data_IF_000193677939
#
_entry.id   IF_000193677939
#
_cell.length_a   1.000
_cell.length_b   1.000
_cell.length_c   1.000
_cell.angle_alpha   90.00
_cell.angle_beta   90.00
_cell.angle_gamma   90.00
#
_symmetry.space_group_name_H-M   'P 1'
#
loop_
_entity.id
_entity.type
_entity.pdbx_description
1 polymer ?
#
# COMPACT_ATOMS: atom_id res chain seq x y z
N UNK A 1 27.73 3.07 -20.73
CA UNK A 1 26.98 3.83 -19.09
C UNK A 1 27.13 3.14 -18.24
N UNK A 2 27.93 3.01 -17.93
CA UNK A 2 28.56 2.35 -16.40
C UNK A 2 27.49 1.62 -15.69
N UNK A 3 27.08 0.41 -15.77
CA UNK A 3 26.13 -0.34 -14.45
C UNK A 3 26.85 -0.01 -13.04
N UNK A 4 26.89 0.33 -12.47
CA UNK A 4 27.38 0.21 -11.20
C UNK A 4 26.85 -1.13 -10.45
N UNK A 5 27.93 -1.44 -9.19
CA UNK A 5 27.07 -2.79 -8.26
C UNK A 5 25.64 -2.51 -8.06
N UNK A 6 24.63 -3.15 -7.86
CA UNK A 6 23.46 -2.71 -7.43
C UNK A 6 24.07 -3.39 -6.02
N UNK A 7 24.20 -2.10 -4.88
CA UNK A 7 24.07 -2.70 -3.42
C UNK A 7 23.75 -3.60 -2.74
N UNK A 8 24.53 -4.39 -2.55
CA UNK A 8 23.47 -5.88 -1.87
C UNK A 8 23.03 -5.33 -1.06
N UNK A 9 21.41 -5.02 -1.29
CA UNK A 9 20.57 -5.11 -0.09
C UNK A 9 20.77 -6.28 0.71
N UNK A 10 21.20 -6.55 1.78
CA UNK A 10 20.95 -7.06 2.88
C UNK A 10 19.54 -7.39 3.56
N UNK A 11 18.86 -7.68 3.11
CA UNK A 11 17.29 -8.18 4.14
C UNK A 11 17.72 -9.79 4.93
N UNK A 12 17.88 -9.59 6.25
CA UNK A 12 18.25 -10.59 7.28
C UNK A 12 16.20 -11.30 6.78
N UNK A 13 16.25 -12.70 7.08
CA UNK A 13 15.11 -13.26 6.99
C UNK A 13 14.49 -13.18 8.36
N UNK A 14 13.23 -13.30 8.22
CA UNK A 14 12.63 -13.32 9.76
C UNK A 14 12.61 -14.08 10.76
N UNK A 15 12.82 -15.61 9.90
CA UNK A 15 12.95 -16.85 10.09
C UNK A 15 14.45 -16.46 11.10
N UNK A 16 15.31 -16.70 10.44
CA UNK A 16 16.59 -17.08 10.97
C UNK A 16 17.18 -15.64 11.91
N UNK A 17 16.33 -14.79 12.32
CA UNK A 17 16.14 -13.39 13.30
C UNK A 17 15.58 -14.18 14.49
N UNK A 18 14.44 -15.11 14.38
CA UNK A 18 13.78 -15.40 15.59
C UNK A 18 14.95 -16.31 16.09
N UNK A 19 15.28 -17.54 15.56
CA UNK A 19 16.15 -18.62 15.60
C UNK A 19 17.57 -18.14 16.09
N UNK A 20 17.92 -17.20 15.82
CA UNK A 20 19.11 -16.49 16.33
C UNK A 20 18.93 -15.99 17.85
N UNK A 21 17.16 -15.37 18.00
CA UNK A 21 17.01 -14.62 18.97
C UNK A 21 16.80 -15.89 20.41
N UNK A 22 16.17 -17.37 20.37
CA UNK A 22 16.31 -18.39 20.96
C UNK A 22 17.57 -18.90 21.10
N UNK A 23 18.62 -18.83 20.08
CA UNK A 23 19.88 -19.10 20.66
C UNK A 23 20.11 -18.85 21.33
N UNK A 24 20.32 -17.55 21.77
CA UNK A 24 21.45 -16.21 22.53
C UNK A 24 20.81 -16.35 23.78
N UNK A 25 19.35 -16.73 24.05
CA UNK A 25 18.58 -16.99 25.03
C UNK A 25 18.79 -18.16 25.91
N UNK A 26 19.40 -19.62 25.12
CA UNK A 26 19.31 -20.17 25.59
C UNK A 26 21.05 -20.60 25.80
N UNK A 27 21.95 -19.99 25.17
CA UNK A 27 23.10 -19.58 25.59
C UNK A 27 23.25 -18.82 26.67
N UNK A 28 22.22 -17.61 26.86
CA UNK A 28 22.64 -16.93 27.82
C UNK A 28 22.44 -17.57 29.38
N UNK A 29 21.48 -18.77 29.41
CA UNK A 29 21.09 -19.68 30.56
C UNK A 29 21.81 -20.57 30.68
N UNK A 30 22.34 -21.60 29.73
CA UNK A 30 23.51 -22.32 30.03
C UNK A 30 24.55 -21.61 30.68
N UNK A 31 25.30 -20.44 30.05
CA UNK A 31 26.41 -19.20 30.61
C UNK A 31 25.89 -19.31 32.09
N UNK A 32 24.88 -18.83 32.75
CA UNK A 32 24.18 -18.71 34.32
C UNK A 32 24.95 -20.03 34.95
N UNK A 33 24.46 -21.02 34.64
CA UNK A 33 24.55 -22.34 34.79
C UNK A 33 25.62 -22.41 34.75
N UNK A 34 26.90 -22.89 34.21
CA UNK A 34 28.18 -22.61 34.34
C UNK A 34 28.91 -21.57 35.11
N UNK A 35 28.24 -20.83 35.13
CA UNK A 35 28.97 -19.52 36.16
C UNK A 35 28.48 -19.98 37.95
N UNK A 36 27.23 -20.80 37.74
CA UNK A 36 26.65 -21.21 39.50
C UNK A 36 27.18 -22.33 39.34
N UNK A 37 27.62 -23.24 38.75
CA UNK A 37 28.57 -24.31 38.89
C UNK A 37 30.15 -24.20 39.18
N UNK A 38 30.73 -23.47 39.00
CA UNK A 38 32.05 -22.51 38.75
C UNK A 38 32.56 -22.28 39.90
N UNK A 39 30.95 -21.80 40.66
CA UNK A 39 31.45 -20.55 41.92
C UNK A 39 31.77 -20.78 43.07
N UNK A 40 31.12 -22.31 43.37
CA UNK A 40 31.80 -23.06 44.79
C UNK A 40 33.34 -23.21 44.36
N UNK A 41 34.14 -23.49 43.59
CA UNK A 41 35.37 -24.12 43.44
C UNK A 41 35.83 -22.72 43.20
N UNK A 42 35.47 -21.60 43.62
CA UNK A 42 36.09 -20.25 43.03
C UNK A 42 36.18 -19.57 45.04
N UNK A 43 35.64 -20.25 46.01
CA UNK A 43 35.12 -19.69 47.13
C UNK A 43 34.31 -19.07 46.97
N UNK A 44 33.17 -18.41 46.16
CA UNK A 44 32.48 -17.25 45.81
C UNK A 44 30.69 -17.88 46.53
N UNK A 45 29.85 -17.20 47.32
CA UNK A 45 28.54 -17.50 47.47
C UNK A 45 27.34 -18.43 46.52
N UNK A 46 26.93 -19.62 47.09
CA UNK A 46 26.08 -20.40 45.85
C UNK A 46 24.91 -19.33 45.27
N UNK A 47 24.68 -19.53 43.83
CA UNK A 47 23.87 -18.87 43.06
C UNK A 47 22.48 -19.68 43.46
N UNK A 48 21.51 -18.98 43.56
CA UNK A 48 20.18 -20.15 43.35
C UNK A 48 19.77 -20.65 42.04
N UNK A 49 20.44 -21.92 42.00
CA UNK A 49 20.34 -22.55 40.75
C UNK A 49 18.61 -22.60 40.85
N UNK A 50 17.48 -22.47 39.86
CA UNK A 50 16.06 -23.49 39.77
C UNK A 50 16.74 -24.87 39.71
N UNK A 51 16.07 -25.80 40.52
CA UNK A 51 15.63 -27.45 40.09
C UNK A 51 16.82 -28.38 40.21
N UNK A 52 18.14 -28.50 40.97
CA UNK A 52 18.92 -28.96 41.09
C UNK A 52 20.03 -28.70 42.04
N UNK A 53 19.79 -29.90 42.89
CA UNK A 53 20.42 -29.56 44.39
C UNK A 53 21.82 -30.36 44.44
N UNK A 54 22.78 -29.86 44.77
CA UNK A 54 24.38 -30.21 44.66
C UNK A 54 24.65 -31.64 45.13
N UNK A 55 25.20 -32.34 43.42
CA UNK A 55 25.37 -33.59 43.74
C UNK A 55 26.99 -33.58 43.70
N UNK A 56 28.56 -33.67 44.48
CA UNK A 56 29.37 -33.71 44.10
C UNK A 56 29.97 -34.46 43.65
N UNK A 57 30.66 -34.83 42.92
CA UNK A 57 31.01 -35.74 41.17
C UNK A 57 30.49 -35.62 40.07
N UNK A 58 29.48 -35.04 40.14
CA UNK A 58 28.28 -35.23 39.05
C UNK A 58 28.34 -33.85 38.51
N UNK A 59 29.18 -32.81 39.44
CA UNK A 59 29.20 -31.48 39.47
C UNK A 59 30.40 -30.92 37.48
N UNK A 60 31.48 -32.10 37.66
CA UNK A 60 32.15 -31.77 36.47
C UNK A 60 31.46 -32.17 34.85
N UNK A 61 31.28 -33.75 35.26
CA UNK A 61 30.28 -34.05 34.35
C UNK A 61 29.31 -33.08 33.47
N UNK A 62 28.30 -32.54 34.17
CA UNK A 62 27.09 -31.66 33.94
C UNK A 62 28.22 -30.14 33.76
N UNK A 63 28.95 -29.88 34.45
CA UNK A 63 29.93 -28.56 33.63
C UNK A 63 30.55 -28.76 32.47
N UNK A 64 31.00 -30.21 32.24
CA UNK A 64 31.33 -30.39 30.71
C UNK A 64 30.10 -30.13 29.92
N UNK A 65 29.08 -30.91 30.16
CA UNK A 65 28.11 -31.14 29.01
C UNK A 65 27.27 -29.96 29.00
N UNK A 66 27.21 -28.64 30.16
CA UNK A 66 26.75 -26.98 29.83
C UNK A 66 27.81 -26.65 28.51
N UNK A 67 29.06 -26.58 28.96
CA UNK A 67 30.22 -25.90 27.94
C UNK A 67 30.12 -26.54 27.08
N UNK A 68 29.67 -27.47 26.56
CA UNK A 68 29.36 -28.43 25.20
C UNK A 68 28.29 -28.01 24.65
N UNK A 69 27.49 -27.64 25.06
CA UNK A 69 25.96 -27.32 24.68
C UNK A 69 25.98 -26.07 24.36
N UNK A 70 26.83 -25.10 24.88
CA UNK A 70 27.11 -23.45 25.02
C UNK A 70 27.68 -23.31 23.87
N UNK A 71 29.32 -24.14 23.67
CA UNK A 71 29.64 -24.52 22.41
C UNK A 71 29.15 -24.80 20.48
N UNK A 72 28.17 -25.48 21.02
CA UNK A 72 27.47 -25.82 19.89
C UNK A 72 26.33 -24.85 19.30
N UNK A 73 25.34 -23.99 20.59
CA UNK A 73 24.69 -22.94 20.33
C UNK A 73 25.33 -21.92 19.87
N UNK A 74 26.87 -21.54 20.27
CA UNK A 74 27.74 -20.46 19.77
C UNK A 74 27.64 -20.63 17.77
N UNK A 75 28.06 -22.03 17.73
CA UNK A 75 28.63 -22.70 16.38
C UNK A 75 26.87 -22.08 15.41
N UNK A 76 25.40 -22.97 16.23
CA UNK A 76 24.41 -22.30 15.78
C UNK A 76 24.35 -20.74 15.23
N UNK A 77 24.22 -20.24 16.65
CA UNK A 77 24.47 -18.79 15.93
C UNK A 77 25.28 -18.33 15.01
N UNK A 78 26.33 -18.70 14.97
CA UNK A 78 27.46 -18.31 13.71
C UNK A 78 26.78 -18.50 12.29
N UNK A 79 26.08 -19.74 12.40
CA UNK A 79 25.97 -20.34 10.88
C UNK A 79 24.50 -19.37 10.61
N UNK A 80 23.34 -18.90 11.68
CA UNK A 80 22.46 -18.07 11.50
C UNK A 80 23.31 -16.67 11.37
N UNK A 81 23.80 -16.14 11.78
CA UNK A 81 24.33 -15.22 11.47
C UNK A 81 25.01 -15.10 9.90
N UNK A 82 25.44 -15.93 9.60
CA UNK A 82 25.94 -16.31 8.22
C UNK A 82 24.79 -15.82 7.16
N UNK A 83 23.84 -16.97 7.59
CA UNK A 83 22.87 -17.13 7.13
C UNK A 83 21.92 -16.37 6.93
N UNK A 84 21.49 -15.30 7.40
CA UNK A 84 20.67 -14.23 7.53
C UNK A 84 21.58 -13.15 6.99
N UNK A 85 23.11 -12.65 6.87
CA UNK A 85 23.62 -11.72 6.20
C UNK A 85 24.42 -12.25 5.05
N UNK A 86 24.28 -13.53 4.49
CA UNK A 86 24.21 -14.06 2.86
C UNK A 86 22.95 -14.32 2.33
N UNK A 87 21.77 -13.67 3.13
CA UNK A 87 20.37 -14.15 2.06
C UNK A 87 20.59 -12.60 1.17
N UNK A 88 20.88 -13.06 0.09
CA UNK A 88 20.95 -12.14 -1.05
C UNK A 88 19.48 -12.20 -1.30
N UNK A 89 18.63 -11.07 -1.58
CA UNK A 89 17.31 -11.34 -2.25
C UNK A 89 17.31 -12.07 -3.91
N UNK A 90 16.57 -12.77 -4.15
CA UNK A 90 16.66 -12.97 -5.36
C UNK A 90 16.82 -12.04 -6.46
N UNK A 91 17.05 -11.30 -6.76
CA UNK A 91 17.29 -10.11 -7.70
C UNK A 91 16.29 -10.36 -9.16
N UNK A 92 16.28 -11.52 -9.36
CA UNK A 92 15.32 -12.06 -10.67
C UNK A 92 14.11 -12.04 -10.35
N UNK A 93 13.64 -12.28 -9.18
CA UNK A 93 12.22 -12.28 -8.52
C UNK A 93 11.57 -11.00 -8.42
N UNK A 94 12.15 -10.28 -7.62
CA UNK A 94 11.98 -8.74 -7.54
C UNK A 94 11.99 -7.88 -9.20
N UNK A 95 12.95 -8.43 -9.57
CA UNK A 95 13.42 -7.77 -10.99
C UNK A 95 11.60 -8.43 -12.05
N UNK A 96 11.55 -9.66 -11.77
CA UNK A 96 10.57 -9.81 -13.08
C UNK A 96 8.90 -9.67 -11.84
N UNK A 97 8.69 -9.39 -10.75
CA UNK A 97 7.70 -8.77 -10.57
C UNK A 97 7.32 -7.08 -10.61
N UNK A 98 8.69 -6.74 -10.28
CA UNK A 98 8.49 -5.13 -10.81
C UNK A 98 8.36 -4.82 -12.54
N UNK A 99 8.67 -5.60 -13.07
CA UNK A 99 8.46 -5.69 -14.92
C UNK A 99 6.82 -5.76 -15.03
N UNK A 100 6.65 -6.89 -13.80
CA UNK A 100 5.20 -7.18 -14.06
C UNK A 100 4.32 -6.09 -13.89
N UNK A 101 4.17 -5.47 -12.83
CA UNK A 101 4.08 -4.18 -12.26
C UNK A 101 4.19 -3.13 -13.09
N UNK A 102 4.83 -3.03 -13.80
CA UNK A 102 4.80 -2.00 -14.78
C UNK A 102 4.74 -1.87 -16.05
N UNK A 103 4.21 -2.97 -16.71
CA UNK A 103 3.36 -3.55 -17.52
C UNK A 103 2.11 -3.21 -17.12
N UNK A 104 1.49 -3.24 -15.86
CA UNK A 104 -0.06 -3.48 -15.72
C UNK A 104 -0.46 -2.03 -15.40
N UNK A 105 0.73 -1.05 -15.05
CA UNK A 105 1.31 0.14 -14.52
C UNK A 105 0.47 1.15 -16.42
N UNK A 106 1.57 0.27 -17.10
CA UNK A 106 1.26 1.10 -18.37
C UNK A 106 0.15 0.92 -19.02
N UNK A 107 -0.63 -0.80 -19.03
CA UNK A 107 -1.89 -0.84 -19.39
C UNK A 107 -3.14 -0.31 -18.72
N UNK A 108 -2.77 0.22 -17.13
CA UNK A 108 -4.31 1.02 -16.46
C UNK A 108 -3.94 2.56 -17.16
N UNK A 109 -2.62 3.14 -17.63
CA UNK A 109 -2.59 4.89 -18.34
C UNK A 109 -3.14 4.67 -19.35
N UNK A 110 -2.90 3.24 -20.36
CA UNK A 110 -3.55 3.42 -21.43
C UNK A 110 -4.91 3.53 -21.53
N UNK A 111 -5.88 2.29 -21.01
CA UNK A 111 -7.38 2.06 -20.45
C UNK A 111 -7.52 3.92 -19.46
N UNK A 112 -7.36 4.32 -18.97
CA UNK A 112 -7.62 5.45 -18.49
C UNK A 112 -7.61 6.91 -19.69
N UNK A 113 -6.86 6.83 -20.43
CA UNK A 113 -6.33 7.84 -21.53
C UNK A 113 -7.69 7.51 -22.57
N UNK A 114 -7.68 6.48 -22.61
CA UNK A 114 -9.04 5.80 -23.94
C UNK A 114 -10.30 6.43 -22.96
N UNK A 115 -10.74 6.34 -21.81
CA UNK A 115 -11.47 6.40 -21.05
C UNK A 115 -11.68 8.11 -21.31
N UNK A 116 -10.67 8.61 -20.84
CA UNK A 116 -11.04 10.75 -20.68
C UNK A 116 -10.93 11.06 -22.67
N UNK A 117 -10.58 10.64 -23.41
CA UNK A 117 -10.99 10.49 -24.35
C UNK A 117 -12.62 10.84 -25.04
N UNK A 118 -13.08 9.44 -24.57
CA UNK A 118 -14.24 9.02 -25.05
C UNK A 118 -15.40 10.18 -23.95
N UNK A 119 -14.85 10.70 -22.48
CA UNK A 119 -15.07 11.63 -21.75
C UNK A 119 -15.22 12.72 -22.50
N UNK A 120 -14.43 12.96 -22.82
CA UNK A 120 -13.87 15.00 -23.77
C UNK A 120 -15.06 14.47 -24.76
N UNK A 121 -15.44 13.67 -25.56
CA UNK A 121 -15.77 13.53 -26.97
C UNK A 121 -17.25 13.79 -26.42
N UNK A 122 -17.73 12.75 -25.55
CA UNK A 122 -19.21 13.33 -24.94
C UNK A 122 -19.64 14.31 -24.42
N UNK A 123 -18.72 14.66 -23.92
CA UNK A 123 -18.61 16.28 -23.43
C UNK A 123 -18.91 17.44 -24.39
N UNK A 124 -17.84 17.26 -25.17
CA UNK A 124 -18.12 17.78 -26.64
C UNK A 124 -19.42 17.94 -27.34
N UNK A 125 -20.12 16.98 -27.77
CA UNK A 125 -20.98 16.62 -28.20
C UNK A 125 -22.20 17.09 -27.55
N UNK A 126 -22.43 16.95 -25.81
CA UNK A 126 -23.53 17.50 -25.54
C UNK A 126 -23.46 19.11 -25.56
N UNK A 127 -22.17 19.66 -25.19
CA UNK A 127 -21.74 21.31 -25.35
C UNK A 127 -22.69 21.38 -26.53
N UNK A 128 -22.17 20.32 -27.80
CA UNK A 128 -23.02 21.25 -29.33
C UNK A 128 -24.16 20.96 -28.92
N UNK A 129 -25.24 20.09 -28.55
CA UNK A 129 -26.41 19.65 -28.53
C UNK A 129 -27.26 21.01 -27.77
N UNK A 130 -26.54 21.11 -26.25
CA UNK A 130 -26.67 22.04 -25.74
C UNK A 130 -27.45 23.51 -26.17
N UNK A 131 -25.76 24.02 -26.93
CA UNK A 131 -26.33 25.17 -27.93
C UNK A 131 -27.34 25.34 -29.25
N UNK A 132 -27.37 23.90 -29.94
CA UNK A 132 -28.64 23.82 -30.31
C UNK A 132 -30.10 24.10 -30.35
N UNK A 133 -30.16 23.22 -28.70
CA UNK A 133 -31.15 24.00 -27.83
C UNK A 133 -31.41 25.09 -27.99
N UNK A 134 -30.62 25.56 -27.34
CA UNK A 134 -30.53 26.82 -26.74
C UNK A 134 -31.04 27.98 -28.16
N UNK A 135 -30.87 27.64 -29.38
CA UNK A 135 -30.68 28.50 -30.53
C UNK A 135 -32.18 27.47 -31.12
N UNK A 136 -32.79 27.00 -30.92
CA UNK A 136 -34.02 26.69 -31.29
C UNK A 136 -35.08 26.60 -30.32
N UNK A 137 -34.78 27.32 -28.89
CA UNK A 137 -35.63 28.02 -27.93
C UNK A 137 -36.00 29.37 -28.44
N UNK A 138 -34.74 29.91 -28.65
CA UNK A 138 -34.55 31.40 -28.93
C UNK A 138 -35.60 31.51 -30.38
N UNK A 139 -35.33 30.95 -31.19
CA UNK A 139 -35.97 30.67 -33.02
C UNK A 139 -37.87 30.75 -32.16
N UNK A 140 -38.07 29.35 -31.34
CA UNK A 140 -39.19 29.18 -31.28
C UNK A 140 -40.19 30.81 -30.35
N UNK A 141 -39.27 30.88 -29.29
CA UNK A 141 -39.58 32.23 -28.77
C UNK A 141 -39.90 33.64 -29.91
N UNK A 142 -39.05 33.89 -30.32
CA UNK A 142 -39.51 34.66 -31.46
C UNK A 142 -40.19 34.59 -32.83
N UNK A 143 -40.57 33.11 -32.70
CA UNK A 143 -42.04 33.03 -33.67
C UNK A 143 -43.33 33.21 -32.87
N UNK A 144 -43.81 32.61 -31.57
CA UNK A 144 -44.58 33.03 -30.89
C UNK A 144 -44.50 34.50 -29.93
N UNK A 145 -43.58 35.29 -30.19
CA UNK A 145 -43.74 36.65 -30.02
C UNK A 145 -44.50 37.18 -31.11
N UNK A 146 -43.64 37.31 -32.41
CA UNK A 146 -44.35 37.46 -33.90
C UNK A 146 -45.74 37.01 -33.84
N UNK A 147 -45.94 35.81 -33.57
CA UNK A 147 -47.33 35.67 -33.97
C UNK A 147 -48.10 36.29 -32.80
N UNK A 148 -47.77 36.18 -31.29
CA UNK A 148 -48.80 36.90 -30.41
C UNK A 148 -48.86 38.63 -30.93
N UNK A 149 -47.60 39.34 -31.47
CA UNK A 149 -47.86 40.63 -32.15
C UNK A 149 -48.54 40.55 -32.87
N UNK A 150 -48.89 39.76 -34.05
CA UNK A 150 -50.04 39.46 -35.04
C UNK A 150 -51.43 39.25 -34.66
N UNK A 151 -51.80 38.78 -33.77
CA UNK A 151 -53.11 38.50 -32.99
C UNK A 151 -53.38 39.62 -32.20
N UNK A 152 -52.24 40.68 -31.27
CA UNK A 152 -52.78 41.46 -30.81
C UNK A 152 -52.92 42.50 -31.46
N UNK A 153 -52.32 42.76 -32.99
CA UNK A 153 -52.64 43.87 -33.35
C UNK A 153 -54.24 44.04 -34.28
N UNK A 154 -54.57 42.46 -35.18
CA UNK A 154 -55.70 41.74 -35.24
C UNK A 154 -56.74 42.41 -34.15
N UNK A 155 -56.75 42.10 -33.37
CA UNK A 155 -57.56 42.13 -31.98
C UNK A 155 -57.69 43.89 -31.99
N UNK A 156 -56.83 44.38 -31.74
CA UNK A 156 -57.16 45.93 -31.57
C UNK A 156 -57.41 46.58 -32.86
N UNK A 157 -57.70 46.21 -33.60
CA UNK A 157 -58.24 46.60 -35.17
C UNK A 157 -59.51 45.94 -34.98
N UNK A 158 -59.86 44.79 -34.51
CA UNK A 158 -61.52 44.57 -34.47
C UNK A 158 -62.04 45.88 -33.44
N UNK A 159 -61.72 45.74 -32.08
CA UNK A 159 -62.25 46.92 -31.53
C UNK A 159 -62.23 47.96 -31.84
N UNK A 160 -61.08 48.92 -32.45
CA UNK A 160 -61.47 50.46 -33.09
C UNK A 160 -62.81 50.43 -33.72
N UNK A 161 -62.80 49.22 -35.26
CA UNK A 161 -63.64 49.19 -35.93
C UNK A 161 -65.14 49.04 -35.46
N UNK A 162 -65.11 48.19 -34.18
CA UNK A 162 -66.19 47.83 -33.11
C UNK A 162 -66.97 49.57 -32.25
N UNK A 163 -66.04 50.02 -32.20
CA UNK A 163 -66.28 51.37 -31.76
C UNK A 163 -66.88 52.48 -32.45
N UNK A 164 -66.30 52.29 -33.57
CA UNK A 164 -66.75 53.05 -34.71
C UNK A 164 -68.05 52.94 -35.79
N UNK A 165 -68.24 51.82 -35.45
CA UNK A 165 -69.99 50.87 -35.68
C UNK A 165 -71.00 51.27 -34.61
N UNK A 166 -70.70 51.95 -33.19
CA UNK A 166 -71.88 51.85 -32.67
C UNK A 166 -72.48 53.73 -33.07
N UNK A 167 -73.85 53.97 -32.81
CA UNK A 167 -74.05 55.30 -33.68
C UNK A 167 -74.00 56.15 -32.12
N UNK A 168 -73.67 57.39 -32.55
CA UNK A 168 -73.64 58.59 -31.65
C UNK A 168 -75.15 58.69 -31.32
N UNK A 169 -75.92 58.30 -29.85
CA UNK A 169 -77.30 58.74 -29.67
C UNK A 169 -76.78 59.72 -29.30
#
# INVERSE_FOLDING_TARGET
KSEGPTGAHVIGRLDTYRALEQHILEGKALAHELMCLTRPALGLPKCPLPGKEALGWAGAGHLWGSASTLHRVLEECMSFLAAFWSAALPVSAAQHQAKGLQGEIATLRAQLSEREDALQSTAEQLRSTAQLKDSMEQFIVSQLTRTHNVLRKARTNLEVKAQQALPVA
#
